data_IF_161047668813
#
_entry.id   IF_161047668813
#
_cell.length_a   1.000
_cell.length_b   1.000
_cell.length_c   1.000
_cell.angle_alpha   90.00
_cell.angle_beta   90.00
_cell.angle_gamma   90.00
#
_symmetry.space_group_name_H-M   'P 1'
#
loop_
_entity.id
_entity.type
_entity.pdbx_description
1 polymer ?
#
# COMPACT_ATOMS: atom_id res chain seq x y z
N UNK A 1 17.48 9.35 -1.26
CA UNK A 1 19.13 9.16 -0.80
C UNK A 1 19.38 9.19 0.13
N UNK A 2 19.36 10.54 0.70
CA UNK A 2 19.68 11.03 2.33
C UNK A 2 19.97 10.18 3.30
N UNK A 3 18.47 9.66 3.50
CA UNK A 3 17.76 7.98 4.24
C UNK A 3 18.92 6.91 4.17
N UNK A 4 19.02 6.91 3.07
CA UNK A 4 19.64 5.50 2.65
C UNK A 4 20.99 5.38 3.39
N UNK A 5 21.74 6.80 2.87
CA UNK A 5 22.71 6.95 3.99
C UNK A 5 23.03 6.73 5.33
N UNK A 6 22.17 7.36 5.60
CA UNK A 6 22.20 7.25 7.12
C UNK A 6 21.84 5.56 7.35
N UNK A 7 20.99 4.88 7.06
CA UNK A 7 20.84 3.73 6.90
C UNK A 7 22.30 2.58 7.32
N UNK A 8 23.30 3.18 5.42
CA UNK A 8 24.80 2.43 5.45
C UNK A 8 25.21 2.73 6.66
N UNK A 9 24.66 3.76 7.05
CA UNK A 9 26.53 4.59 8.66
C UNK A 9 25.60 3.47 9.61
N UNK A 10 24.01 3.48 9.71
CA UNK A 10 24.35 2.37 10.82
C UNK A 10 24.51 1.00 10.73
N UNK A 11 24.11 0.65 9.72
CA UNK A 11 24.61 -0.64 9.15
C UNK A 11 26.42 -1.10 9.23
N UNK A 12 27.24 0.02 8.90
CA UNK A 12 28.24 -0.24 9.07
C UNK A 12 29.00 0.03 10.38
N UNK A 13 28.17 0.78 11.33
CA UNK A 13 28.03 0.59 13.10
C UNK A 13 28.25 -0.30 13.21
N UNK A 14 26.70 -0.61 13.30
CA UNK A 14 26.54 -2.40 13.73
C UNK A 14 27.71 -3.53 13.22
N UNK A 15 28.16 -3.64 12.08
CA UNK A 15 28.51 -4.91 11.77
C UNK A 15 30.52 -4.58 12.17
N UNK A 16 30.86 -3.06 12.55
CA UNK A 16 32.11 -2.98 13.21
C UNK A 16 32.11 -3.40 14.63
N UNK A 17 30.97 -2.76 15.64
CA UNK A 17 30.77 -3.27 16.28
C UNK A 17 30.56 -5.06 17.08
N UNK A 18 29.64 -5.42 16.07
CA UNK A 18 29.64 -6.68 15.96
C UNK A 18 30.89 -7.56 15.76
N UNK A 19 31.81 -7.32 14.83
CA UNK A 19 33.28 -7.72 14.30
C UNK A 19 32.97 -8.34 13.25
N UNK A 20 31.78 -8.43 12.86
CA UNK A 20 31.87 -8.90 11.06
C UNK A 20 32.32 -7.90 10.10
N UNK A 21 31.89 -8.39 8.73
CA UNK A 21 32.72 -8.41 7.62
C UNK A 21 31.61 -7.27 7.34
N UNK A 22 32.07 -6.23 6.00
CA UNK A 22 30.98 -5.34 6.04
C UNK A 22 30.24 -5.58 4.56
N UNK A 23 28.79 -5.58 5.01
CA UNK A 23 27.84 -5.88 3.51
C UNK A 23 27.66 -7.41 4.51
N UNK A 24 27.92 -7.64 5.89
CA UNK A 24 26.83 -9.09 6.26
C UNK A 24 25.82 -8.33 6.57
N UNK A 25 25.15 -7.45 6.80
CA UNK A 25 23.79 -6.81 6.84
C UNK A 25 23.41 -7.03 5.55
N UNK A 26 22.52 -7.37 5.30
CA UNK A 26 21.66 -7.29 3.86
C UNK A 26 20.70 -6.31 4.35
N UNK A 27 20.05 -5.50 3.10
CA UNK A 27 18.67 -4.78 3.21
C UNK A 27 17.87 -4.88 1.70
N UNK A 28 16.61 -4.97 1.44
CA UNK A 28 15.95 -4.36 0.41
C UNK A 28 15.18 -3.65 0.90
N UNK A 29 15.02 -2.59 -0.05
CA UNK A 29 14.48 -1.12 0.61
C UNK A 29 13.24 -0.59 -0.58
N UNK A 30 11.95 -0.73 0.10
CA UNK A 30 10.51 -0.37 -0.33
C UNK A 30 11.00 1.13 -0.90
N UNK A 31 10.22 0.59 -2.46
CA UNK A 31 10.07 1.65 -2.77
C UNK A 31 8.72 2.44 -2.44
N UNK A 32 7.67 2.82 -1.72
CA UNK A 32 6.54 2.92 -1.25
C UNK A 32 6.34 4.40 -1.38
N UNK A 33 7.13 5.38 -1.37
CA UNK A 33 7.04 6.71 -1.45
C UNK A 33 6.77 7.22 -2.94
N UNK A 34 6.42 8.54 -3.32
CA UNK A 34 6.26 9.48 -4.54
C UNK A 34 7.81 9.57 -4.70
N UNK A 35 8.46 10.27 -3.76
CA UNK A 35 9.76 10.84 -4.06
C UNK A 35 10.90 9.89 -3.76
N UNK A 36 10.53 8.66 -3.75
CA UNK A 36 11.71 7.70 -3.79
C UNK A 36 12.11 6.72 -4.92
N UNK A 37 10.64 7.10 -6.04
CA UNK A 37 10.93 6.53 -7.29
C UNK A 37 11.80 7.31 -8.18
N UNK A 38 11.72 8.28 -7.70
CA UNK A 38 12.94 9.13 -8.60
C UNK A 38 14.60 9.21 -7.62
N UNK A 39 14.69 8.42 -7.10
CA UNK A 39 16.00 8.42 -6.20
C UNK A 39 16.15 6.95 -6.36
N UNK A 40 15.86 5.95 -6.57
CA UNK A 40 15.90 4.73 -6.95
C UNK A 40 17.14 4.37 -7.26
N UNK A 41 18.35 5.15 -7.89
CA UNK A 41 19.38 4.60 -8.19
C UNK A 41 20.33 4.98 -7.31
N UNK A 42 20.24 6.31 -6.82
CA UNK A 42 20.86 7.24 -5.20
C UNK A 42 20.79 6.37 -4.11
N UNK A 43 19.57 5.86 -3.58
CA UNK A 43 19.32 4.81 -3.23
C UNK A 43 20.50 3.51 -2.87
N UNK A 44 20.01 3.05 -3.75
CA UNK A 44 21.15 2.07 -4.53
C UNK A 44 22.38 2.19 -4.33
N UNK A 45 22.99 3.39 -4.87
CA UNK A 45 24.08 3.56 -4.43
C UNK A 45 24.61 3.57 -3.14
N UNK A 46 23.85 4.64 -2.34
CA UNK A 46 23.99 4.86 -1.40
C UNK A 46 24.19 3.64 -0.03
N UNK A 47 23.57 2.61 -0.23
CA UNK A 47 23.15 1.17 -0.04
C UNK A 47 24.03 0.22 -0.82
N UNK A 48 24.81 0.52 -1.29
CA UNK A 48 25.55 -0.94 -2.30
C UNK A 48 26.32 -2.30 -1.58
N UNK A 49 26.94 -1.53 -0.39
CA UNK A 49 27.41 -2.49 0.26
C UNK A 49 26.42 -3.38 0.91
N UNK A 50 25.33 -3.19 1.55
CA UNK A 50 24.74 -3.82 2.11
C UNK A 50 23.15 -4.00 1.59
N UNK A 51 22.92 -3.76 0.25
CA UNK A 51 21.47 -3.65 -1.03
C UNK A 51 21.30 -5.06 -1.42
N UNK A 52 20.47 -5.61 -1.35
CA UNK A 52 20.18 -6.63 -2.16
C UNK A 52 18.62 -6.54 -3.21
N UNK A 53 17.90 -5.95 -3.13
CA UNK A 53 17.29 -5.26 -3.91
C UNK A 53 16.18 -3.99 -3.54
N UNK A 54 15.44 -3.74 -4.45
CA UNK A 54 14.04 -2.72 -4.21
C UNK A 54 12.76 -3.62 -4.02
N UNK A 55 11.63 -3.07 -3.89
CA UNK A 55 10.33 -3.72 -3.63
C UNK A 55 9.46 -2.86 -4.22
N UNK A 56 8.33 -3.03 -4.98
CA UNK A 56 7.24 -2.51 -5.24
C UNK A 56 5.99 -2.48 -4.73
N UNK A 57 5.41 -1.32 -4.31
CA UNK A 57 4.57 -1.44 -2.98
C UNK A 57 3.24 -0.59 -3.60
N UNK A 58 2.15 -0.77 -3.11
CA UNK A 58 0.80 -0.03 -3.56
C UNK A 58 0.29 0.65 -2.59
N UNK A 59 0.07 0.71 -1.81
CA UNK A 59 -1.09 1.14 -0.84
C UNK A 59 -0.35 1.99 -0.08
N UNK A 60 0.87 2.43 0.36
CA UNK A 60 2.06 3.35 0.59
C UNK A 60 2.02 4.17 -0.31
N UNK A 61 2.10 3.52 -1.63
CA UNK A 61 2.63 4.38 -2.59
C UNK A 61 1.89 5.24 -3.07
N UNK A 62 0.32 4.92 -2.73
CA UNK A 62 -0.70 5.61 -3.57
C UNK A 62 -0.94 6.62 -2.48
N UNK A 63 -0.53 6.55 -1.18
CA UNK A 63 -0.88 6.94 0.21
C UNK A 63 0.19 8.57 -0.02
N UNK A 64 1.52 8.11 -0.06
CA UNK A 64 2.83 8.96 -0.77
C UNK A 64 2.07 9.89 -1.27
N UNK A 65 1.64 9.34 -2.88
CA UNK A 65 1.20 10.16 -3.50
C UNK A 65 0.19 11.09 -3.30
N UNK A 66 -0.46 11.12 -2.79
CA UNK A 66 -2.01 12.08 -2.33
C UNK A 66 -1.27 13.15 -1.22
N UNK A 67 -0.27 12.81 -0.26
CA UNK A 67 0.30 13.05 0.58
C UNK A 67 1.39 14.14 -0.10
N UNK A 68 2.28 13.88 -1.50
CA UNK A 68 3.16 14.42 -1.70
C UNK A 68 2.23 15.74 -2.78
N UNK A 69 1.34 15.58 -3.35
CA UNK A 69 0.24 16.39 -4.05
C UNK A 69 -0.69 17.11 -2.92
N UNK A 70 -0.89 17.02 -1.56
CA UNK A 70 -1.85 17.45 -1.26
C UNK A 70 -2.54 18.70 -0.98
N UNK A 71 -2.15 19.88 -1.92
CA UNK A 71 -1.87 20.91 -2.27
C UNK A 71 -2.47 20.85 -3.63
N UNK A 72 -2.39 20.50 -4.10
CA UNK A 72 -2.85 19.99 -5.74
C UNK A 72 -4.07 19.45 -6.22
N UNK A 73 -5.16 20.40 -6.40
CA UNK A 73 -6.72 20.23 -6.46
C UNK A 73 -7.23 19.11 -7.54
N UNK A 74 -5.96 19.25 -8.46
CA UNK A 74 -5.80 18.19 -9.59
C UNK A 74 -5.30 16.87 -10.03
N UNK A 75 -4.98 16.48 -8.79
CA UNK A 75 -4.06 15.66 -8.66
C UNK A 75 -5.45 14.58 -7.50
N UNK A 76 -6.30 14.41 -7.45
CA UNK A 76 -7.25 13.52 -7.10
C UNK A 76 -6.92 12.25 -7.19
N UNK A 77 -7.07 11.27 -6.46
CA UNK A 77 -7.44 10.11 -6.86
C UNK A 77 -9.05 9.58 -6.83
N UNK A 78 -9.03 8.69 -8.02
CA UNK A 78 -10.52 7.56 -7.94
C UNK A 78 -10.45 6.86 -6.99
N UNK A 79 -11.34 5.91 -6.76
CA UNK A 79 -11.75 4.71 -5.57
C UNK A 79 -10.28 4.05 -5.92
N UNK A 80 -9.71 4.33 -4.53
CA UNK A 80 -8.27 3.74 -4.02
C UNK A 80 -8.08 1.94 -4.96
N UNK A 81 -9.14 1.29 -4.56
CA UNK A 81 -9.50 -0.08 -5.56
C UNK A 81 -9.31 0.16 -6.78
N UNK A 82 -9.64 1.00 -7.22
CA UNK A 82 -9.11 1.05 -9.11
C UNK A 82 -7.68 1.41 -9.19
N UNK A 83 -7.16 2.13 -8.47
CA UNK A 83 -5.64 2.33 -8.42
C UNK A 83 -4.93 0.99 -8.48
N UNK A 84 -4.82 0.12 -9.44
CA UNK A 84 -4.55 -1.22 -9.26
C UNK A 84 -2.78 -1.00 -9.99
N UNK A 85 -2.28 -1.70 -10.42
CA UNK A 85 -0.78 -1.89 -11.14
C UNK A 85 -0.59 -1.84 -12.24
N UNK A 86 -1.51 -2.17 -13.02
CA UNK A 86 -1.82 -1.84 -14.68
C UNK A 86 -1.89 -0.72 -15.21
N UNK A 87 -2.68 0.41 -14.15
CA UNK A 87 -2.69 1.97 -14.56
C UNK A 87 -1.30 2.67 -14.93
N UNK A 88 -0.94 2.99 -15.65
CA UNK A 88 -0.05 3.94 -15.93
C UNK A 88 1.17 4.21 -15.52
N UNK A 89 0.74 4.91 -14.45
CA UNK A 89 1.76 5.59 -13.66
C UNK A 89 2.99 4.39 -12.79
N UNK A 90 1.53 3.50 -12.04
CA UNK A 90 2.09 2.11 -11.56
C UNK A 90 2.66 1.26 -12.19
N UNK A 91 2.69 1.21 -13.30
CA UNK A 91 3.16 0.68 -14.19
C UNK A 91 4.44 0.53 -14.35
N UNK A 92 4.39 2.28 -14.85
CA UNK A 92 6.07 2.83 -15.15
C UNK A 92 6.55 2.75 -14.12
N UNK A 93 6.03 2.90 -12.45
CA UNK A 93 6.77 2.73 -11.83
C UNK A 93 7.23 1.31 -11.04
N UNK A 94 6.99 0.29 -11.61
CA UNK A 94 7.39 -0.89 -11.58
C UNK A 94 8.41 -1.32 -12.43
N UNK A 95 8.44 -0.66 -13.64
CA UNK A 95 8.88 -1.02 -15.02
C UNK A 95 10.31 -0.60 -14.87
N UNK A 96 10.44 0.64 -13.88
CA UNK A 96 11.23 1.47 -13.74
C UNK A 96 12.30 0.87 -12.54
N UNK A 97 11.67 0.46 -11.80
CA UNK A 97 11.92 -0.05 -10.57
C UNK A 97 13.12 -1.52 -10.78
N UNK A 98 12.67 -2.32 -11.90
CA UNK A 98 12.98 -3.48 -12.28
C UNK A 98 14.25 -3.35 -13.30
N UNK A 99 14.05 -2.07 -14.36
CA UNK A 99 15.12 -1.74 -14.55
C UNK A 99 16.38 -1.31 -13.97
N UNK A 100 16.06 -0.17 -12.85
CA UNK A 100 17.09 0.18 -12.26
C UNK A 100 18.08 -0.89 -10.97
N UNK A 101 17.19 -2.02 -10.52
CA UNK A 101 17.56 -3.25 -9.57
C UNK A 101 18.38 -3.58 -10.82
N UNK A 102 18.19 -4.27 -11.92
CA UNK A 102 18.61 -5.38 -13.03
C UNK A 102 19.92 -4.87 -13.33
N UNK A 103 20.00 -3.20 -13.83
CA UNK A 103 21.29 -2.42 -14.18
C UNK A 103 22.09 -2.66 -12.90
N UNK A 104 21.61 -2.79 -12.11
CA UNK A 104 22.69 -2.77 -10.61
C UNK A 104 22.94 -4.19 -10.30
N UNK A 105 22.33 -5.14 -10.84
CA UNK A 105 22.74 -6.72 -10.41
C UNK A 105 21.83 -7.17 -8.92
N UNK A 106 20.84 -6.30 -8.70
CA UNK A 106 19.84 -6.66 -7.22
C UNK A 106 18.78 -7.07 -7.43
N UNK A 107 18.03 -7.45 -6.47
CA UNK A 107 16.75 -7.98 -7.17
C UNK A 107 15.58 -7.28 -7.09
N UNK A 108 14.88 -7.23 -8.21
CA UNK A 108 13.29 -6.13 -8.12
C UNK A 108 12.23 -6.93 -7.80
N UNK A 109 11.60 -6.72 -6.08
CA UNK A 109 10.23 -7.56 -5.64
C UNK A 109 9.06 -7.22 -6.19
N UNK A 110 7.82 -7.60 -6.64
CA UNK A 110 6.83 -7.68 -6.87
C UNK A 110 5.69 -7.20 -5.35
N UNK A 111 4.67 -6.65 -5.37
CA UNK A 111 3.85 -6.47 -4.62
C UNK A 111 2.74 -7.42 -3.69
N UNK A 112 2.35 -7.20 -2.71
CA UNK A 112 1.76 -7.96 -2.17
C UNK A 112 0.30 -8.52 -2.38
N UNK A 113 0.04 -9.52 -1.99
CA UNK A 113 -1.50 -10.67 -2.63
C UNK A 113 -2.28 -10.29 -1.35
N UNK A 114 -2.92 -9.83 -0.66
CA UNK A 114 -3.95 -9.91 0.89
C UNK A 114 -4.98 -10.79 0.88
N UNK A 115 -5.24 -11.38 -0.03
CA UNK A 115 -6.08 -12.38 -0.53
C UNK A 115 -6.20 -13.33 0.68
N UNK A 116 -7.31 -13.46 1.41
CA UNK A 116 -7.77 -14.78 2.66
C UNK A 116 -8.46 -15.55 1.79
N UNK A 117 -8.26 -16.32 1.71
CA UNK A 117 -8.87 -17.89 1.43
C UNK A 117 -10.52 -17.74 1.86
N UNK A 118 -11.77 -17.65 1.09
CA UNK A 118 -12.82 -17.64 1.17
C UNK A 118 -13.98 -19.39 1.46
N UNK A 119 -13.41 -19.79 2.36
CA UNK A 119 -13.89 -21.10 2.79
C UNK A 119 -15.78 -21.42 2.16
N UNK A 120 -16.21 -20.42 2.90
CA UNK A 120 -17.55 -20.53 2.52
C UNK A 120 -18.32 -20.19 1.52
N UNK A 121 -17.69 -19.35 0.95
CA UNK A 121 -18.30 -19.27 -1.47
C UNK A 121 -17.00 -19.69 -1.70
N UNK A 122 -17.44 -20.67 -2.48
CA UNK A 122 -16.20 -21.77 -3.36
C UNK A 122 -15.93 -20.52 -5.49
N UNK A 123 -17.37 -20.02 -4.77
CA UNK A 123 -17.20 -19.08 -6.51
C UNK A 123 -16.52 -17.62 -6.09
N UNK A 124 -16.72 -16.85 -5.16
CA UNK A 124 -16.12 -15.91 -4.58
C UNK A 124 -14.69 -16.30 -4.39
N UNK A 125 -14.25 -17.25 -3.87
CA UNK A 125 -13.28 -17.61 -3.23
C UNK A 125 -12.13 -17.58 -5.06
N UNK A 126 -12.58 -18.38 -5.56
CA UNK A 126 -12.02 -18.74 -7.38
C UNK A 126 -11.74 -17.13 -7.90
N UNK A 127 -12.64 -16.63 -7.73
CA UNK A 127 -12.79 -15.20 -8.96
C UNK A 127 -11.72 -14.42 -8.18
N UNK A 128 -11.81 -14.46 -6.45
CA UNK A 128 -10.77 -13.93 -5.75
C UNK A 128 -9.00 -14.48 -5.93
N UNK A 129 -9.15 -15.62 -5.82
CA UNK A 129 -8.11 -16.44 -5.97
C UNK A 129 -7.24 -16.32 -8.00
N UNK A 130 -8.27 -16.05 -8.75
CA UNK A 130 -7.90 -15.92 -10.31
C UNK A 130 -7.52 -14.37 -10.54
N UNK A 131 -7.76 -13.32 -9.80
CA UNK A 131 -7.06 -12.31 -9.64
C UNK A 131 -5.85 -12.57 -9.45
N UNK A 132 -5.59 -12.90 -7.86
CA UNK A 132 -3.97 -12.93 -7.52
C UNK A 132 -3.67 -13.59 -8.29
N UNK A 133 -3.91 -14.78 -9.26
CA UNK A 133 -2.92 -15.39 -10.39
C UNK A 133 -2.64 -14.53 -11.40
N UNK A 134 -3.47 -13.78 -11.84
CA UNK A 134 -3.35 -12.58 -12.91
C UNK A 134 -2.32 -11.61 -12.45
N UNK A 135 -2.51 -11.08 -11.42
CA UNK A 135 -1.78 -10.36 -10.98
C UNK A 135 -0.24 -10.47 -10.53
N UNK A 136 0.23 -11.69 -10.53
CA UNK A 136 1.81 -12.32 -10.24
C UNK A 136 2.03 -13.11 -11.28
N UNK A 137 1.49 -12.95 -12.33
CA UNK A 137 1.75 -13.51 -13.64
C UNK A 137 2.17 -12.55 -14.13
N UNK A 138 1.26 -10.91 -14.09
CA UNK A 138 2.02 -9.50 -14.39
C UNK A 138 3.33 -9.29 -14.27
N UNK A 139 3.62 -9.38 -12.75
CA UNK A 139 4.64 -9.50 -12.09
C UNK A 139 5.80 -10.13 -12.42
N UNK A 140 5.91 -11.48 -12.97
CA UNK A 140 7.12 -12.26 -13.17
C UNK A 140 7.38 -11.95 -14.71
N UNK A 141 6.49 -11.38 -15.61
CA UNK A 141 6.64 -11.74 -16.77
C UNK A 141 7.19 -9.72 -16.93
N UNK A 142 6.69 -9.24 -15.92
CA UNK A 142 7.46 -7.72 -16.05
C UNK A 142 8.95 -8.02 -15.90
N UNK A 143 9.47 -8.56 -15.44
CA UNK A 143 10.44 -8.99 -15.00
C UNK A 143 10.71 -9.20 -13.09
N UNK A 144 9.69 -8.90 -12.78
CA UNK A 144 10.05 -9.12 -11.12
C UNK A 144 10.64 -10.51 -10.71
N UNK A 145 11.79 -10.47 -9.95
CA UNK A 145 12.58 -11.96 -8.85
C UNK A 145 11.35 -12.53 -8.17
N UNK A 146 10.85 -11.71 -7.71
CA UNK A 146 9.58 -12.58 -6.50
C UNK A 146 8.68 -11.75 -5.98
N UNK A 147 7.58 -12.09 -4.71
CA UNK A 147 6.57 -11.17 -4.82
C UNK A 147 6.01 -11.70 -3.36
N UNK A 148 5.21 -10.69 -2.99
CA UNK A 148 4.72 -10.99 -1.29
C UNK A 148 3.24 -11.63 -1.18
N UNK A 149 2.80 -12.49 -0.13
CA UNK A 149 1.59 -13.18 -0.17
C UNK A 149 1.27 -12.92 1.51
N UNK A 150 0.12 -12.11 1.58
CA UNK A 150 0.11 -12.12 3.03
C UNK A 150 -0.75 -13.45 3.80
N UNK A 151 -1.01 -14.94 3.23
CA UNK A 151 -1.48 -15.69 3.88
C UNK A 151 -0.73 -16.95 2.99
N UNK A 152 -0.36 -17.99 4.19
CA UNK A 152 -0.33 -19.01 3.39
C UNK A 152 -0.74 -20.01 2.36
N UNK A 153 -2.06 -19.77 2.28
CA UNK A 153 -2.59 -20.38 1.11
C UNK A 153 -2.64 -19.45 -0.07
N UNK A 154 -1.84 -18.89 -0.31
CA UNK A 154 -1.41 -18.21 -1.38
C UNK A 154 -0.46 -18.47 -2.08
N UNK A 155 0.73 -18.86 -1.23
CA UNK A 155 2.06 -19.59 -1.87
C UNK A 155 2.18 -20.49 -2.99
N UNK A 156 1.13 -21.76 -2.86
CA UNK A 156 0.73 -22.53 -4.03
C UNK A 156 1.08 -21.60 -5.53
N UNK A 157 -0.13 -20.38 -5.41
CA UNK A 157 -0.35 -19.93 -6.75
C UNK A 157 1.10 -18.60 -6.91
N UNK A 158 0.85 -18.40 -6.05
CA UNK A 158 2.60 -17.54 -5.96
C UNK A 158 3.76 -18.44 -6.53
N UNK A 159 4.09 -19.25 -6.15
CA UNK A 159 5.06 -20.34 -6.61
C UNK A 159 4.44 -20.82 -7.73
N UNK A 160 3.22 -20.85 -7.77
CA UNK A 160 2.93 -21.50 -9.41
C UNK A 160 3.33 -20.59 -10.52
N UNK A 161 2.92 -19.39 -10.58
CA UNK A 161 2.99 -18.23 -11.57
C UNK A 161 4.74 -18.04 -11.30
N UNK A 162 5.12 -17.88 -10.87
CA UNK A 162 6.86 -17.64 -10.95
C UNK A 162 7.28 -18.87 -10.96
N UNK A 163 7.41 -20.18 -10.68
CA UNK A 163 8.07 -21.01 -10.97
C UNK A 163 8.18 -21.28 -12.69
N UNK A 164 6.45 -21.20 -13.02
CA UNK A 164 6.27 -21.89 -14.44
C UNK A 164 6.86 -21.03 -15.39
N UNK A 165 6.96 -19.52 -15.01
CA UNK A 165 7.89 -18.37 -16.02
C UNK A 165 9.07 -18.56 -15.83
N UNK A 166 10.05 -18.86 -14.77
CA UNK A 166 11.42 -18.35 -14.43
C UNK A 166 12.07 -20.03 -14.68
N UNK A 167 10.87 -20.93 -14.61
CA UNK A 167 11.55 -22.36 -14.50
C UNK A 167 12.49 -22.56 -13.67
N UNK A 168 14.07 -22.89 -13.91
CA UNK A 168 14.86 -23.33 -12.95
C UNK A 168 16.03 -22.25 -12.83
N UNK A 169 15.37 -20.98 -12.97
CA UNK A 169 15.85 -19.74 -12.65
C UNK A 169 15.83 -19.66 -11.51
N UNK A 170 16.94 -18.94 -10.64
CA UNK A 170 16.70 -18.27 -8.72
C UNK A 170 16.11 -16.93 -9.16
N UNK A 171 16.29 -15.88 -10.52
CA UNK A 171 15.62 -15.06 -10.54
C UNK A 171 15.94 -14.15 -11.91
N UNK A 172 15.41 -13.38 -12.11
CA UNK A 172 15.81 -12.95 -13.54
C UNK A 172 16.07 -11.40 -13.59
N UNK A 173 17.39 -11.23 -12.95
CA UNK A 173 18.29 -9.99 -12.70
C UNK A 173 19.00 -9.66 -14.18
N UNK A 174 19.57 -11.45 -14.68
CA UNK A 174 19.80 -11.43 -16.04
C UNK A 174 19.24 -11.18 -17.18
N UNK A 175 18.29 -12.09 -17.15
CA UNK A 175 17.24 -12.66 -18.38
C UNK A 175 16.04 -11.25 -18.40
N UNK A 176 15.61 -10.41 -17.74
CA UNK A 176 14.69 -9.16 -17.67
C UNK A 176 15.22 -7.84 -17.40
N UNK A 177 16.27 -7.09 -18.57
CA UNK A 177 16.96 -5.86 -18.29
C UNK A 177 15.86 -4.71 -18.65
N UNK A 178 14.69 -5.14 -19.10
CA UNK A 178 14.32 -3.96 -18.98
C UNK A 178 14.55 -2.52 -19.63
N UNK A 179 15.23 -2.74 -20.76
CA UNK A 179 15.81 -1.43 -21.47
C UNK A 179 14.69 -0.13 -21.79
N UNK A 180 13.63 -0.63 -22.26
CA UNK A 180 12.43 -0.28 -22.82
C UNK A 180 11.58 0.98 -21.32
N UNK A 181 11.97 0.39 -20.09
CA UNK A 181 11.91 1.58 -19.22
C UNK A 181 12.74 2.46 -18.90
N UNK A 182 13.82 2.76 -20.22
CA UNK A 182 14.87 3.79 -19.78
C UNK A 182 14.00 4.44 -20.84
N UNK A 183 13.06 4.92 -21.25
CA UNK A 183 12.55 5.73 -21.95
C UNK A 183 11.13 6.56 -21.19
N UNK A 184 11.41 6.20 -19.63
CA UNK A 184 10.15 6.35 -18.68
C UNK A 184 10.31 8.17 -18.42
N UNK A 185 9.69 8.79 -18.22
CA UNK A 185 9.86 10.12 -17.84
C UNK A 185 8.72 10.41 -16.55
N UNK A 186 9.43 11.72 -15.85
CA UNK A 186 8.60 12.44 -14.75
C UNK A 186 7.17 12.13 -14.99
N UNK A 187 6.73 12.54 -15.76
CA UNK A 187 5.58 12.93 -16.33
C UNK A 187 4.71 11.45 -16.48
N UNK A 188 5.31 10.44 -17.17
CA UNK A 188 4.62 8.87 -16.60
C UNK A 188 4.40 8.79 -14.98
N UNK A 189 5.25 8.57 -14.61
CA UNK A 189 5.36 8.45 -12.40
C UNK A 189 4.55 9.07 -12.69
N UNK A 190 3.95 10.55 -12.75
CA UNK A 190 2.83 10.99 -12.00
C UNK A 190 2.24 11.47 -12.91
N UNK A 191 1.49 10.57 -13.56
CA UNK A 191 -0.05 10.51 -14.47
C UNK A 191 -0.74 10.70 -13.34
N UNK A 192 -1.96 11.08 -13.84
CA UNK A 192 -3.14 11.19 -12.59
C UNK A 192 -3.93 9.80 -13.00
N UNK A 193 -3.86 8.93 -11.95
CA UNK A 193 -4.61 7.66 -11.76
C UNK A 193 -6.36 8.14 -12.71
N UNK A 194 -6.78 7.40 -13.07
CA UNK A 194 -7.95 7.07 -13.95
C UNK A 194 -9.14 6.40 -12.92
N UNK A 195 -10.23 6.73 -12.77
CA UNK A 195 -11.28 5.84 -12.00
C UNK A 195 -12.26 6.91 -12.02
N UNK A 196 -13.72 6.36 -10.90
CA UNK A 196 -14.69 6.69 -10.32
C UNK A 196 -14.46 7.00 -8.89
N UNK A 197 -14.64 8.32 -8.41
CA UNK A 197 -15.18 8.39 -7.45
C UNK A 197 -16.41 8.11 -6.50
N UNK A 198 -16.44 6.83 -5.90
CA UNK A 198 -17.79 6.64 -5.08
C UNK A 198 -18.21 7.00 -4.39
N UNK A 199 -19.48 6.92 -3.70
CA UNK A 199 -20.06 7.14 -2.40
C UNK A 199 -19.94 5.84 -1.54
N UNK A 200 -19.79 4.38 -2.14
CA UNK A 200 -19.63 3.43 -1.39
C UNK A 200 -17.84 3.41 -1.70
N UNK A 201 -17.05 3.74 -2.31
CA UNK A 201 -15.87 4.18 -1.70
C UNK A 201 -15.45 4.78 -0.78
N UNK A 202 -16.26 5.82 -0.29
CA UNK A 202 -16.09 6.51 0.80
C UNK A 202 -16.75 5.90 1.84
N UNK A 203 -17.64 4.97 1.92
CA UNK A 203 -18.33 4.02 2.82
C UNK A 203 -17.08 3.14 3.62
N UNK A 204 -16.72 2.29 2.15
CA UNK A 204 -15.60 1.31 2.39
C UNK A 204 -14.27 1.90 3.17
N UNK A 205 -13.64 3.24 2.72
CA UNK A 205 -12.93 3.53 3.45
C UNK A 205 -13.01 4.35 4.81
N UNK A 206 -13.89 4.69 5.06
CA UNK A 206 -14.57 5.14 6.52
C UNK A 206 -14.31 3.45 7.33
N UNK A 207 -15.45 2.56 6.72
CA UNK A 207 -15.81 1.36 7.85
C UNK A 207 -14.01 0.54 7.93
N UNK A 208 -13.21 0.18 6.75
CA UNK A 208 -12.06 -0.38 6.93
C UNK A 208 -11.23 0.31 7.98
N UNK A 209 -11.56 1.84 7.60
CA UNK A 209 -10.06 2.63 8.92
C UNK A 209 -10.40 2.73 10.03
N UNK A 210 -11.55 2.55 10.39
CA UNK A 210 -12.29 2.43 11.58
C UNK A 210 -12.10 0.93 12.73
N UNK A 211 -12.14 0.00 11.65
CA UNK A 211 -11.81 -1.31 12.11
C UNK A 211 -10.79 -1.79 12.17
N UNK A 212 -9.87 -1.54 11.21
CA UNK A 212 -8.70 -1.25 11.39
C UNK A 212 -7.98 -0.61 12.45
N UNK A 213 -8.13 0.59 13.05
CA UNK A 213 -7.52 1.68 13.43
C UNK A 213 -8.38 0.89 15.42
N UNK A 214 -9.51 0.43 15.51
CA UNK A 214 -10.22 -0.38 16.61
C UNK A 214 -9.09 -1.27 16.89
N UNK A 215 -8.40 -2.23 16.06
CA UNK A 215 -8.01 -3.26 15.95
C UNK A 215 -6.28 -2.84 16.54
N UNK A 216 -6.04 -1.92 15.79
CA UNK A 216 -4.65 -1.49 16.17
C UNK A 216 -4.61 -0.97 17.83
N UNK A 217 -5.35 -0.33 18.13
CA UNK A 217 -5.39 0.26 19.84
C UNK A 217 -5.61 -0.83 20.51
N UNK A 218 -5.79 -2.27 20.10
CA UNK A 218 -6.09 -3.27 21.10
C UNK A 218 -5.21 -3.65 20.67
N UNK A 219 -4.23 -3.58 20.37
CA UNK A 219 -2.96 -4.29 19.90
C UNK A 219 -2.17 -5.64 18.30
N UNK A 220 -3.17 -4.92 17.56
CA UNK A 220 -3.37 -5.97 16.67
C UNK A 220 -2.92 -5.25 15.08
N UNK A 221 -1.95 -5.21 14.74
CA UNK A 221 -1.52 -4.73 13.54
C UNK A 221 -1.67 -5.31 11.84
N UNK A 222 -1.81 -6.00 12.25
CA UNK A 222 -2.48 -7.43 11.20
C UNK A 222 -3.76 -8.01 11.10
N UNK A 223 -4.33 -7.27 10.06
CA UNK A 223 -6.23 -7.50 10.59
C UNK A 223 -6.95 -7.43 9.66
N UNK A 224 -7.16 -9.27 9.65
CA UNK A 224 -8.70 -9.57 8.40
C UNK A 224 -9.70 -8.49 8.41
N UNK A 225 -9.94 -7.79 6.88
CA UNK A 225 -11.39 -7.08 7.09
C UNK A 225 -11.46 -7.45 5.56
N UNK A 226 -13.04 -8.23 5.33
CA UNK A 226 -13.67 -7.77 3.88
C UNK A 226 -12.67 -9.19 3.25
N UNK A 227 -12.04 -10.38 3.57
CA UNK A 227 -11.30 -10.93 3.41
C UNK A 227 -10.27 -10.37 2.71
N UNK A 228 -9.74 -9.45 3.13
CA UNK A 228 -8.36 -8.74 3.07
C UNK A 228 -7.47 -9.01 4.55
N UNK A 229 -6.17 -9.55 4.55
CA UNK A 229 -5.30 -8.89 5.44
C UNK A 229 -4.43 -7.83 5.10
N UNK A 230 -5.36 -6.77 6.29
CA UNK A 230 -5.13 -5.26 6.24
C UNK A 230 -3.73 -5.02 7.31
N UNK A 231 -3.21 -3.86 6.40
CA UNK A 231 -2.46 -3.25 7.30
C UNK A 231 -2.35 -2.00 7.78
N UNK A 232 -1.52 -1.02 8.42
CA UNK A 232 -1.54 0.74 8.71
C UNK A 232 -1.67 1.37 6.95
N UNK A 233 -0.85 0.42 6.36
CA UNK A 233 -1.13 1.40 5.01
C UNK A 233 -2.61 1.82 4.08
N UNK A 234 -3.42 0.64 4.32
CA UNK A 234 -4.77 0.48 4.22
C UNK A 234 -5.78 1.18 5.11
N UNK A 235 -5.66 1.52 5.84
CA UNK A 235 -6.09 2.75 6.95
C UNK A 235 -5.06 4.02 6.50
N UNK A 236 -4.14 4.19 6.09
CA UNK A 236 -3.52 5.33 5.98
C UNK A 236 -4.16 6.09 4.58
N UNK A 237 -4.12 5.03 3.59
CA UNK A 237 -4.71 5.64 2.01
C UNK A 237 -6.27 5.55 1.80
N UNK A 238 -7.28 5.27 3.16
CA UNK A 238 -8.20 5.29 3.55
C UNK A 238 -8.76 6.72 3.94
N UNK A 239 -8.14 6.99 5.07
CA UNK A 239 -8.37 8.32 5.67
C UNK A 239 -7.63 8.97 4.92
N UNK A 240 -6.67 9.49 4.05
CA UNK A 240 -6.23 10.25 2.80
C UNK A 240 -6.91 10.43 2.01
N UNK A 241 -7.48 9.34 1.25
CA UNK A 241 -8.31 9.76 0.16
C UNK A 241 -9.50 10.38 0.78
N UNK A 242 -10.01 10.05 1.73
CA UNK A 242 -11.04 10.98 2.25
C UNK A 242 -11.11 12.38 2.65
N UNK A 243 -9.88 12.11 3.25
CA UNK A 243 -9.76 13.93 3.57
C UNK A 243 -9.36 14.62 2.22
N UNK A 244 -8.63 13.69 1.55
CA UNK A 244 -8.61 14.58 0.23
C UNK A 244 -9.97 15.10 -0.49
N UNK A 245 -10.91 14.18 -0.56
CA UNK A 245 -11.99 14.28 -1.34
C UNK A 245 -13.15 14.99 -0.50
N UNK A 246 -12.58 15.04 1.10
CA UNK A 246 -13.35 16.43 2.10
C UNK A 246 -12.82 17.98 1.15
N UNK A 247 -11.64 17.67 1.45
CA UNK A 247 -11.09 19.08 1.26
C UNK A 247 -10.95 20.25 0.10
N UNK A 248 -11.54 19.46 -1.00
CA UNK A 248 -11.68 19.82 -2.02
C UNK A 248 -13.16 19.72 -2.44
N UNK A 249 -13.86 19.35 -1.63
CA UNK A 249 -15.71 19.27 -1.75
C UNK A 249 -15.81 18.54 -2.98
N UNK A 250 -15.50 17.38 -3.38
CA UNK A 250 -15.11 16.63 -4.59
C UNK A 250 -16.87 16.03 -4.56
N UNK A 251 -16.89 15.96 -6.17
CA UNK A 251 -17.99 15.59 -6.38
C UNK A 251 -18.33 13.83 -6.69
N UNK A 252 -19.21 12.85 -6.37
CA UNK A 252 -19.13 11.17 -5.64
C UNK A 252 -19.86 10.78 -6.76
N UNK A 253 -19.88 10.14 -7.12
CA UNK A 253 -21.11 9.12 -7.95
C UNK A 253 -21.45 8.16 -6.79
N UNK A 254 -23.04 8.87 -6.46
CA UNK A 254 -23.61 7.82 -5.82
C UNK A 254 -25.24 7.47 -6.14
N UNK A 255 -24.65 6.32 -7.34
CA UNK A 255 -25.26 5.58 -8.04
C UNK A 255 -26.14 6.30 -9.25
N UNK A 256 -25.24 7.14 -10.27
CA UNK A 256 -25.71 7.50 -11.51
C UNK A 256 -26.29 8.99 -11.23
N UNK A 257 -26.12 9.46 -9.25
CA UNK A 257 -26.17 10.70 -9.21
C UNK A 257 -24.74 11.58 -8.77
N UNK A 258 -24.64 12.75 -9.32
CA UNK A 258 -23.41 13.61 -8.51
C UNK A 258 -23.68 13.85 -6.95
N UNK A 259 -23.13 13.22 -5.82
CA UNK A 259 -23.03 13.98 -4.66
C UNK A 259 -21.77 14.66 -4.37
N UNK A 260 -21.67 15.93 -3.81
CA UNK A 260 -20.62 16.31 -3.65
C UNK A 260 -20.29 16.48 -2.20
N UNK A 261 -19.00 15.97 -1.97
CA UNK A 261 -18.50 15.54 -0.47
C UNK A 261 -18.47 16.90 0.48
N UNK A 262 -19.24 16.46 1.46
CA UNK A 262 -18.83 17.46 2.99
C UNK A 262 -18.49 17.00 4.19
N UNK A 263 -18.54 17.75 5.02
CA UNK A 263 -18.28 17.31 6.11
C UNK A 263 -19.55 16.98 6.93
N UNK A 264 -20.71 17.26 6.81
CA UNK A 264 -21.75 16.67 6.85
C UNK A 264 -22.29 15.44 6.20
N UNK A 265 -22.36 15.20 4.83
CA UNK A 265 -21.95 14.10 4.24
C UNK A 265 -21.21 13.08 5.14
N UNK A 266 -20.41 13.60 5.40
CA UNK A 266 -19.20 12.53 6.40
C UNK A 266 -19.32 12.06 7.40
N UNK A 267 -20.18 13.26 8.45
CA UNK A 267 -20.42 12.65 9.27
C UNK A 267 -21.24 11.71 9.46
N UNK A 268 -22.73 11.42 8.44
CA UNK A 268 -23.91 10.57 8.60
C UNK A 268 -22.94 9.46 7.52
N UNK A 269 -22.43 9.52 6.61
CA UNK A 269 -21.63 8.07 6.53
C UNK A 269 -20.90 7.36 7.57
N UNK A 270 -19.92 8.27 8.22
CA UNK A 270 -19.83 7.67 9.69
C UNK A 270 -20.56 6.81 10.26
N UNK A 271 -21.75 7.59 11.09
CA UNK A 271 -22.92 7.48 11.75
C UNK A 271 -23.32 5.38 11.26
N UNK A 272 -23.81 6.03 9.93
CA UNK A 272 -23.97 4.57 9.15
C UNK A 272 -23.40 3.30 9.10
N UNK A 273 -21.80 3.91 9.27
CA UNK A 273 -20.92 2.52 8.32
C UNK A 273 -20.72 2.09 9.89
N UNK A 274 -20.63 2.98 11.36
CA UNK A 274 -20.32 2.63 12.61
C UNK A 274 -21.45 1.85 13.04
N UNK A 275 -22.75 1.82 12.54
CA UNK A 275 -24.08 0.74 12.91
C UNK A 275 -24.12 -0.71 12.15
N UNK A 276 -23.11 -0.30 10.73
CA UNK A 276 -22.44 -1.43 9.99
C UNK A 276 -21.94 -2.39 10.64
N UNK A 277 -20.49 -1.55 11.03
CA UNK A 277 -19.77 -2.53 12.14
C UNK A 277 -19.82 -3.39 13.48
N UNK A 278 -20.99 -2.49 13.54
CA UNK A 278 -21.94 -2.68 14.92
C UNK A 278 -22.76 -4.31 14.87
N UNK A 279 -23.12 -4.23 13.58
CA UNK A 279 -23.90 -5.48 13.12
C UNK A 279 -22.91 -6.24 12.45
N UNK A 280 -21.54 -6.26 12.00
CA UNK A 280 -21.01 -7.45 11.50
C UNK A 280 -20.18 -7.81 12.64
N UNK A 281 -19.97 -6.90 13.15
CA UNK A 281 -18.95 -7.86 14.45
C UNK A 281 -20.19 -8.27 15.38
N UNK A 282 -21.12 -7.85 16.14
CA UNK A 282 -21.73 -8.19 17.15
C UNK A 282 -21.66 -7.57 18.55
N UNK A 283 -22.39 -6.99 19.60
CA UNK A 283 -22.73 -5.92 19.97
C UNK A 283 -21.39 -5.92 20.95
N UNK A 284 -21.54 -7.37 21.47
CA UNK A 284 -20.20 -7.65 22.93
C UNK A 284 -19.00 -7.28 21.84
N UNK A 285 -18.62 -7.29 21.17
CA UNK A 285 -17.28 -7.22 20.66
C UNK A 285 -16.94 -5.78 20.40
N UNK A 286 -18.60 -5.37 19.86
CA UNK A 286 -17.97 -3.66 19.50
C UNK A 286 -18.23 -2.77 20.68
N UNK A 287 -18.85 -3.41 21.56
CA UNK A 287 -18.52 -2.59 23.29
C UNK A 287 -17.57 -2.93 23.75
N UNK A 288 -16.88 -4.00 23.92
CA UNK A 288 -15.56 -4.28 24.56
C UNK A 288 -14.16 -3.98 23.63
N UNK A 289 -14.38 -3.45 22.05
CA UNK A 289 -13.56 -3.08 21.28
C UNK A 289 -13.66 -1.36 21.41
N UNK A 290 -12.04 -0.87 21.06
CA UNK A 290 -12.14 0.45 20.72
C UNK A 290 -12.95 0.98 19.45
N UNK A 291 -13.80 0.43 19.09
CA UNK A 291 -14.65 0.98 17.93
C UNK A 291 -14.95 2.39 18.06
N UNK A 292 -15.48 2.83 18.91
CA UNK A 292 -15.57 4.41 19.11
C UNK A 292 -14.79 5.06 19.43
N UNK A 293 -13.68 5.14 20.34
CA UNK A 293 -12.29 5.76 20.25
C UNK A 293 -11.64 5.94 19.05
N UNK A 294 -11.53 4.82 18.21
CA UNK A 294 -11.51 4.55 16.31
C UNK A 294 -12.15 5.42 15.73
N UNK A 295 -13.53 5.38 15.51
CA UNK A 295 -14.25 6.48 15.25
C UNK A 295 -13.89 7.53 15.16
N UNK A 296 -13.58 8.13 16.10
CA UNK A 296 -13.54 9.58 17.06
C UNK A 296 -12.08 10.09 16.09
N UNK A 297 -11.29 9.33 16.17
CA UNK A 297 -9.80 9.55 15.55
C UNK A 297 -9.89 9.67 14.27
N UNK A 298 -10.24 8.28 13.74
CA UNK A 298 -10.41 8.53 11.99
C UNK A 298 -11.29 9.47 11.33
N UNK A 299 -11.93 10.00 12.16
CA UNK A 299 -13.11 10.80 11.91
C UNK A 299 -12.17 12.57 11.54
N UNK A 300 -11.16 12.78 13.20
CA UNK A 300 -10.59 13.54 13.39
C UNK A 300 -9.35 13.67 11.76
N UNK A 301 -8.96 12.98 11.66
CA UNK A 301 -7.70 13.03 10.91
C UNK A 301 -8.62 12.70 9.14
N UNK A 302 -9.54 12.43 9.37
CA UNK A 302 -10.03 12.68 7.93
C UNK A 302 -10.41 14.11 7.69
N UNK A 303 -11.17 15.32 8.46
CA UNK A 303 -11.26 16.13 8.55
C UNK A 303 -10.69 17.07 9.17
N UNK A 304 -9.73 16.96 9.55
CA UNK A 304 -8.50 17.73 9.67
C UNK A 304 -8.03 19.28 8.69
N UNK A 305 -8.01 20.47 9.15
CA UNK A 305 -7.18 21.10 8.24
C UNK A 305 -5.80 20.61 7.32
N UNK A 306 -5.20 20.43 8.32
CA UNK A 306 -3.85 20.02 7.41
C UNK A 306 -4.15 18.41 7.69
N UNK A 307 -3.20 17.60 6.34
CA UNK A 307 -3.23 16.36 6.38
C UNK A 307 -1.78 15.94 7.23
N UNK A 308 -2.14 15.06 8.16
CA UNK A 308 -0.79 14.33 9.20
C UNK A 308 -0.29 13.50 8.60
N UNK A 309 1.17 13.57 8.83
CA UNK A 309 2.42 12.64 7.61
C UNK A 309 1.85 11.14 7.99
N UNK A 310 1.31 10.65 9.44
CA UNK A 310 0.78 9.22 9.28
C UNK A 310 -0.03 9.27 10.83
N UNK A 311 -1.12 8.27 10.61
CA UNK A 311 -2.03 8.18 11.67
C UNK A 311 -1.72 7.66 13.35
N UNK A 312 -0.60 6.62 12.63
CA UNK A 312 0.64 6.29 13.75
C UNK A 312 0.79 6.91 14.92
N UNK A 313 1.35 7.78 14.62
CA UNK A 313 1.80 9.33 15.35
C UNK A 313 0.74 9.53 16.36
N UNK A 314 -0.18 9.88 16.08
CA UNK A 314 -1.80 10.38 16.89
C UNK A 314 -1.84 8.96 17.58
N UNK A 315 -1.70 8.07 17.07
CA UNK A 315 -2.67 6.73 17.57
C UNK A 315 -1.48 6.25 18.80
N UNK A 316 -0.54 6.46 18.56
CA UNK A 316 1.05 5.90 19.30
C UNK A 316 0.47 6.71 20.80
N UNK A 317 0.28 7.66 20.61
CA UNK A 317 0.13 8.64 22.63
C UNK A 317 -0.99 7.51 23.22
N UNK A 318 -2.12 6.54 22.59
CA UNK A 318 -2.84 5.98 23.21
C UNK A 318 -2.61 4.80 23.51
N UNK A 319 -1.60 4.34 22.80
CA UNK A 319 -0.83 2.72 23.11
C UNK A 319 -0.11 2.68 24.15
N UNK A 320 0.70 3.83 24.54
CA UNK A 320 1.77 3.80 25.23
C UNK A 320 1.62 4.84 26.42
N UNK A 321 0.70 5.26 26.37
CA UNK A 321 -0.03 6.17 27.67
C UNK A 321 -0.84 5.49 28.84
N UNK A 322 -0.94 3.86 28.76
CA UNK A 322 -1.19 3.09 29.41
C UNK A 322 -0.40 1.87 29.82
#
# INVERSE_FOLDING_TARGET
SREAKIWNSVFERAEKMAGIERGSIRATVLIETLPAVFQMNEILYELRDHSVGLNCGRWDYIFSYVKTFQAHPDRLLPDRVLVGMGQHFMRSYSDLLIRTCHMRGVHAMGGMAAQIPIRDDPKANEMALDLVRKDKLREVRAGHDGTWAAHPGLIPICMEAFTGHMGKSPNQIKSAKREDAAAITEEDLLQIPRGVRTLEGLRLNTRVGIQYLAAWLTGSGSVPLYNLMEDAATAEISRVQNWQWIRYGVELDGDGLGVRVTKELFGRVVEEEMERIEKEVGKDKFKKGMYKEACKMFTKQCTAPELDDFLTLAVYNHIVAH
#
